data_IF_217058707448
#
_entry.id   IF_217058707448
#
_cell.length_a   1.000
_cell.length_b   1.000
_cell.length_c   1.000
_cell.angle_alpha   90.00
_cell.angle_beta   90.00
_cell.angle_gamma   90.00
#
_symmetry.space_group_name_H-M   'P 1'
#
loop_
_entity.id
_entity.type
_entity.pdbx_description
1 polymer ?
#
# COMPACT_ATOMS: atom_id res chain seq x y z
N UNK A 1 -35.33 -50.12 23.09
CA UNK A 1 -35.35 -49.21 24.03
C UNK A 1 -33.34 -48.96 24.32
N UNK A 2 -33.19 -49.81 24.43
CA UNK A 2 -31.23 -49.49 25.15
C UNK A 2 -30.36 -49.13 23.44
N UNK A 3 -30.94 -49.27 22.47
CA UNK A 3 -30.18 -49.43 20.96
C UNK A 3 -30.50 -47.48 20.97
N UNK A 4 -31.55 -47.13 20.75
CA UNK A 4 -32.20 -46.20 20.32
C UNK A 4 -31.69 -44.96 21.36
N UNK A 5 -31.42 -45.41 22.68
CA UNK A 5 -31.02 -44.26 23.72
C UNK A 5 -29.86 -44.08 23.41
N UNK A 6 -28.83 -45.07 22.85
CA UNK A 6 -27.76 -45.15 22.30
C UNK A 6 -27.25 -44.53 21.16
N UNK A 7 -28.58 -44.73 20.18
CA UNK A 7 -28.27 -43.78 18.63
C UNK A 7 -28.47 -42.16 19.06
N UNK A 8 -29.68 -41.93 20.10
CA UNK A 8 -29.91 -40.85 20.15
C UNK A 8 -28.49 -40.02 21.23
N UNK A 9 -27.67 -40.60 22.27
CA UNK A 9 -26.80 -39.86 22.49
C UNK A 9 -25.52 -39.81 21.42
N UNK A 10 -25.40 -41.03 20.73
CA UNK A 10 -24.36 -40.80 19.79
C UNK A 10 -24.80 -39.23 19.32
N UNK A 11 -25.81 -38.48 18.88
CA UNK A 11 -26.17 -38.26 17.78
C UNK A 11 -26.36 -36.78 18.50
N UNK A 12 -26.58 -36.81 19.96
CA UNK A 12 -26.40 -35.56 20.50
C UNK A 12 -24.92 -35.05 20.93
N UNK A 13 -23.75 -36.17 20.83
CA UNK A 13 -22.74 -36.23 20.79
C UNK A 13 -21.93 -34.95 19.76
N UNK A 14 -22.57 -35.80 18.68
CA UNK A 14 -21.87 -35.46 16.94
C UNK A 14 -22.46 -33.80 16.59
N UNK A 15 -23.74 -33.76 17.27
CA UNK A 15 -24.33 -32.15 16.96
C UNK A 15 -23.27 -31.25 18.16
N UNK A 16 -22.97 -31.78 19.38
CA UNK A 16 -22.60 -30.78 20.18
C UNK A 16 -21.02 -30.39 19.60
N UNK A 17 -20.10 -31.84 19.12
CA UNK A 17 -18.73 -31.51 18.67
C UNK A 17 -18.94 -30.46 17.22
N UNK A 18 -19.96 -30.66 16.14
CA UNK A 18 -20.47 -30.01 15.11
C UNK A 18 -20.57 -28.11 15.53
N UNK A 19 -21.53 -27.49 16.88
CA UNK A 19 -21.04 -26.91 17.39
C UNK A 19 -19.97 -26.06 17.83
N UNK A 20 -19.29 -27.22 18.20
CA UNK A 20 -18.05 -26.29 18.80
C UNK A 20 -17.16 -26.11 17.44
N UNK A 21 -17.35 -27.15 16.94
CA UNK A 21 -16.18 -26.86 15.44
C UNK A 21 -16.66 -25.62 15.07
N UNK A 22 -18.17 -25.27 14.20
CA UNK A 22 -18.56 -24.23 14.06
C UNK A 22 -18.43 -22.73 14.86
N UNK A 23 -18.17 -22.94 16.33
CA UNK A 23 -17.77 -21.81 16.96
C UNK A 23 -16.31 -21.21 17.03
N UNK A 24 -15.85 -22.35 17.39
CA UNK A 24 -14.01 -22.27 16.85
C UNK A 24 -13.88 -21.81 15.25
N UNK A 25 -14.36 -22.12 14.16
CA UNK A 25 -14.52 -21.19 12.86
C UNK A 25 -14.66 -19.89 12.98
N UNK A 26 -16.05 -19.67 13.74
CA UNK A 26 -16.37 -18.33 13.91
C UNK A 26 -15.65 -17.43 14.33
N UNK A 27 -14.80 -17.98 15.92
CA UNK A 27 -13.80 -17.12 16.67
C UNK A 27 -12.38 -16.51 16.01
N UNK A 28 -12.15 -18.07 15.01
CA UNK A 28 -11.11 -17.54 14.19
C UNK A 28 -11.06 -16.49 13.29
N UNK A 29 -12.17 -16.50 12.50
CA UNK A 29 -12.91 -15.48 11.29
C UNK A 29 -12.90 -14.36 11.66
N UNK A 30 -13.71 -14.34 13.31
CA UNK A 30 -13.63 -12.64 14.03
C UNK A 30 -11.87 -12.55 14.52
N UNK A 31 -11.27 -13.30 14.81
CA UNK A 31 -9.91 -12.80 15.04
C UNK A 31 -8.99 -12.03 13.62
N UNK A 32 -9.42 -13.12 12.71
CA UNK A 32 -8.67 -12.77 11.41
C UNK A 32 -9.07 -11.42 11.19
N UNK A 33 -10.40 -11.17 10.97
CA UNK A 33 -10.88 -9.48 10.68
C UNK A 33 -10.48 -8.28 11.58
N UNK A 34 -10.43 -9.11 12.85
CA UNK A 34 -10.20 -8.18 13.88
C UNK A 34 -8.77 -7.72 13.42
N UNK A 35 -7.97 -8.90 13.55
CA UNK A 35 -6.03 -8.47 13.48
C UNK A 35 -5.67 -7.92 12.33
N UNK A 36 -6.33 -8.41 11.02
CA UNK A 36 -5.70 -8.20 9.51
C UNK A 36 -6.86 -7.47 8.65
N UNK A 37 -7.47 -6.93 9.24
CA UNK A 37 -9.17 -5.97 8.27
C UNK A 37 -9.29 -6.71 7.13
N UNK A 38 -9.38 -8.47 7.31
CA UNK A 38 -9.72 -9.31 6.27
C UNK A 38 -10.61 -9.97 6.37
N UNK A 39 -11.67 -10.34 5.38
CA UNK A 39 -12.92 -11.81 5.28
C UNK A 39 -13.88 -11.14 5.95
N UNK A 40 -14.82 -11.78 6.44
CA UNK A 40 -16.49 -11.80 6.47
C UNK A 40 -16.74 -10.88 7.94
N UNK A 41 -15.70 -10.44 8.41
CA UNK A 41 -15.50 -9.84 9.75
C UNK A 41 -14.70 -8.47 9.79
N UNK A 42 -13.93 -8.10 8.41
CA UNK A 42 -13.29 -7.24 8.52
C UNK A 42 -13.50 -5.52 9.30
N UNK A 43 -14.83 -5.43 9.44
CA UNK A 43 -15.20 -4.36 10.15
C UNK A 43 -14.81 -4.11 11.43
N UNK A 44 -14.67 -5.22 12.07
CA UNK A 44 -13.95 -5.30 13.41
C UNK A 44 -12.36 -4.77 14.02
N UNK A 45 -11.92 -5.01 12.41
CA UNK A 45 -10.31 -4.19 12.06
C UNK A 45 -10.13 -2.80 11.91
N UNK A 46 -11.76 -2.33 11.15
CA UNK A 46 -11.81 -0.84 11.07
C UNK A 46 -12.40 -0.19 12.34
N UNK A 47 -12.97 -1.16 13.12
CA UNK A 47 -13.39 -0.65 14.71
C UNK A 47 -12.38 -0.21 15.37
N UNK A 48 -11.13 -1.49 15.21
CA UNK A 48 -9.63 -1.31 16.23
C UNK A 48 -8.85 -0.36 15.23
N UNK A 49 -8.72 0.06 14.54
CA UNK A 49 -8.09 1.23 13.61
C UNK A 49 -9.16 2.31 14.03
N UNK A 50 -10.05 2.77 14.15
CA UNK A 50 -10.77 3.81 13.97
C UNK A 50 -10.12 4.16 16.00
N UNK A 51 -10.15 2.86 16.70
CA UNK A 51 -9.59 3.05 17.86
C UNK A 51 -8.32 3.74 18.11
N UNK A 52 -7.08 3.57 17.31
CA UNK A 52 -6.15 3.84 17.53
C UNK A 52 -5.23 5.12 17.25
N UNK A 53 -4.90 5.94 18.32
CA UNK A 53 -4.64 7.10 18.74
C UNK A 53 -3.67 7.98 17.19
N UNK A 54 -3.24 7.24 16.51
CA UNK A 54 -2.79 7.46 15.15
C UNK A 54 -3.60 7.61 14.31
N UNK A 55 -5.13 7.43 14.28
CA UNK A 55 -5.61 7.45 13.12
C UNK A 55 -6.97 8.16 13.68
N UNK A 56 -6.76 9.08 15.09
CA UNK A 56 -7.91 9.94 15.79
C UNK A 56 -8.20 11.20 14.78
N UNK A 57 -9.31 11.76 14.95
CA UNK A 57 -9.38 12.75 14.17
C UNK A 57 -8.76 14.56 14.45
N UNK A 58 -7.35 14.11 15.15
CA UNK A 58 -6.31 14.85 15.24
C UNK A 58 -5.43 15.02 13.83
N UNK A 59 -5.25 14.10 13.26
CA UNK A 59 -4.34 13.29 11.98
C UNK A 59 -5.32 13.34 10.87
N UNK A 60 -6.71 13.72 10.83
CA UNK A 60 -7.68 13.95 9.82
C UNK A 60 -6.95 14.89 8.66
N UNK A 61 -6.84 14.12 7.32
CA UNK A 61 -6.57 15.06 6.07
C UNK A 61 -7.10 16.07 5.95
N UNK A 62 -8.38 16.47 6.07
CA UNK A 62 -9.07 17.31 6.70
C UNK A 62 -8.20 18.57 6.74
N UNK A 63 -7.57 18.67 7.78
CA UNK A 63 -6.66 19.52 8.43
C UNK A 63 -5.37 19.84 7.78
N UNK A 64 -5.36 19.32 6.75
CA UNK A 64 -3.98 19.49 6.16
C UNK A 64 -4.10 21.12 5.75
N UNK A 65 -3.03 21.64 6.06
CA UNK A 65 -3.41 22.82 5.00
C UNK A 65 -2.98 22.92 3.42
N UNK A 66 -3.67 23.06 2.70
CA UNK A 66 -3.27 23.41 0.97
C UNK A 66 -1.52 24.16 0.49
N UNK A 67 -1.07 23.68 -0.27
CA UNK A 67 0.06 24.12 -1.00
C UNK A 67 -0.54 25.86 -1.33
N UNK A 68 0.20 26.83 -1.14
CA UNK A 68 0.09 27.80 -1.94
C UNK A 68 1.24 27.45 -3.27
N UNK A 69 0.95 27.99 -4.62
CA UNK A 69 1.19 28.05 -5.54
C UNK A 69 1.64 26.54 -5.98
N UNK A 70 1.06 25.63 -5.42
CA UNK A 70 1.77 23.74 -6.10
C UNK A 70 1.90 23.59 -7.57
N UNK A 71 2.88 22.51 -7.84
CA UNK A 71 2.84 22.33 -9.07
C UNK A 71 1.96 21.55 -10.06
N UNK A 72 1.40 20.83 -8.64
CA UNK A 72 0.35 19.83 -9.18
C UNK A 72 -0.93 20.36 -9.14
N UNK A 73 -1.07 21.54 -8.60
CA UNK A 73 -2.43 22.22 -8.38
C UNK A 73 -3.12 21.84 -9.87
N UNK A 74 -4.21 21.02 -9.95
CA UNK A 74 -5.74 20.82 -10.97
C UNK A 74 -5.22 19.28 -11.99
N UNK A 75 -3.62 19.11 -11.39
CA UNK A 75 -3.06 18.25 -11.99
C UNK A 75 -4.13 17.04 -12.16
N UNK A 76 -4.00 15.69 -12.86
CA UNK A 76 -4.32 14.25 -12.54
C UNK A 76 -3.41 13.66 -12.17
N UNK A 77 -2.89 13.10 -10.95
CA UNK A 77 -1.79 11.90 -10.63
C UNK A 77 -2.41 10.93 -10.55
N UNK A 78 -2.03 9.41 -11.17
CA UNK A 78 -1.92 8.05 -10.85
C UNK A 78 -1.47 8.25 -9.75
N UNK A 79 -1.47 6.69 -8.86
CA UNK A 79 -1.19 6.31 -7.64
C UNK A 79 -1.19 4.49 -7.75
N UNK A 80 -0.17 4.04 -8.27
CA UNK A 80 -0.18 2.91 -8.20
C UNK A 80 0.64 2.31 -6.98
N UNK A 81 -0.17 1.36 -5.89
CA UNK A 81 0.16 0.47 -4.82
C UNK A 81 -0.13 -0.56 -4.90
N UNK A 82 0.12 -1.10 -3.37
CA UNK A 82 -0.63 -1.92 -2.69
C UNK A 82 -1.53 -1.62 -1.48
N UNK A 83 -1.34 -2.03 -0.20
CA UNK A 83 -1.74 -1.97 1.11
C UNK A 83 -1.57 -0.80 1.74
N UNK A 84 -0.05 0.00 1.32
CA UNK A 84 0.66 1.03 2.07
C UNK A 84 -0.06 2.63 0.79
N UNK A 85 -0.32 2.39 -0.49
CA UNK A 85 -0.61 3.21 -0.94
C UNK A 85 -2.37 3.30 -0.76
N UNK A 86 -3.00 2.12 -0.67
CA UNK A 86 -4.41 1.97 -0.05
C UNK A 86 -4.58 2.23 0.87
N UNK A 87 -3.72 2.56 2.18
CA UNK A 87 -4.20 2.85 3.61
C UNK A 87 -4.53 2.52 4.25
N UNK A 88 -4.25 0.92 4.01
CA UNK A 88 -4.91 -0.12 4.94
C UNK A 88 -4.92 0.16 6.77
N UNK A 89 -4.12 0.85 7.37
CA UNK A 89 -3.83 1.27 8.60
C UNK A 89 -4.31 2.42 8.62
N UNK A 90 -4.44 3.33 7.74
CA UNK A 90 -5.31 4.53 7.86
C UNK A 90 -6.40 4.70 7.55
N UNK A 91 -7.67 4.09 7.31
CA UNK A 91 -8.47 4.42 7.35
C UNK A 91 -8.82 4.88 5.64
N UNK A 92 -7.82 4.54 4.69
CA UNK A 92 -8.15 4.92 3.42
C UNK A 92 -7.22 6.60 2.97
N UNK A 93 -6.56 7.13 4.06
CA UNK A 93 -5.94 8.27 4.16
C UNK A 93 -4.72 8.27 4.12
N UNK A 94 -4.14 8.05 2.87
CA UNK A 94 -2.27 7.69 2.68
C UNK A 94 -1.97 8.85 1.88
N UNK A 95 -0.42 8.49 0.80
CA UNK A 95 -0.54 9.20 -0.12
C UNK A 95 -1.09 9.58 -0.88
N UNK A 96 -1.65 9.19 -1.55
CA UNK A 96 -2.71 9.94 -2.58
C UNK A 96 -3.72 10.83 -1.60
N UNK A 97 -4.31 10.86 -0.82
CA UNK A 97 -5.23 11.74 -0.26
C UNK A 97 -4.55 12.51 0.38
N UNK A 98 -3.02 12.66 0.59
CA UNK A 98 -2.27 13.73 1.09
C UNK A 98 -1.76 15.04 -0.02
N UNK A 99 -1.06 14.10 -0.92
CA UNK A 99 -1.42 15.02 -2.03
C UNK A 99 -2.60 15.77 -2.83
N UNK A 100 -3.39 14.95 -2.67
CA UNK A 100 -4.89 15.51 -2.91
C UNK A 100 -4.96 16.93 -2.51
N UNK A 101 -5.24 16.84 -1.17
CA UNK A 101 -5.36 18.08 -0.23
C UNK A 101 -4.31 18.51 0.13
N UNK A 102 -3.01 18.47 0.16
CA UNK A 102 -2.15 19.64 0.25
C UNK A 102 -1.64 20.10 -0.98
N UNK A 103 -1.70 19.48 -1.88
CA UNK A 103 -1.09 20.18 -3.37
C UNK A 103 -2.12 19.93 -4.31
N UNK A 104 -3.52 20.07 -4.10
CA UNK A 104 -4.84 20.11 -5.02
C UNK A 104 -4.96 19.50 -6.31
N UNK A 105 -4.07 18.25 -6.29
CA UNK A 105 -4.11 17.26 -7.51
C UNK A 105 -5.76 16.58 -7.29
N UNK A 106 -6.02 16.11 -8.80
CA UNK A 106 -6.64 15.14 -8.66
C UNK A 106 -6.10 13.53 -8.34
N UNK A 107 -6.14 12.96 -7.47
CA UNK A 107 -5.62 11.49 -6.97
C UNK A 107 -6.35 10.25 -7.82
N UNK A 108 -6.18 9.47 -8.75
CA UNK A 108 -6.45 8.45 -8.70
C UNK A 108 -6.07 6.99 -8.26
N UNK A 109 -6.84 6.60 -7.66
CA UNK A 109 -5.75 5.45 -6.20
C UNK A 109 -6.37 4.42 -7.15
N UNK A 110 -5.18 3.42 -7.61
CA UNK A 110 -5.35 2.16 -8.13
C UNK A 110 -4.49 1.18 -7.01
N UNK A 111 -4.84 0.99 -6.11
CA UNK A 111 -4.17 0.08 -5.06
C UNK A 111 -5.22 -0.83 -3.98
N UNK A 112 -4.69 -1.54 -4.18
CA UNK A 112 -5.18 -2.95 -3.39
C UNK A 112 -4.36 -3.55 -3.18
N UNK A 113 -4.74 -3.90 -1.89
CA UNK A 113 -4.00 -4.60 -0.36
C UNK A 113 -3.61 -6.11 -0.76
N UNK A 114 -2.23 -6.54 -0.02
CA UNK A 114 -1.51 -7.65 -0.30
C UNK A 114 -1.44 -8.02 -1.93
N UNK A 115 -1.44 -7.00 -2.69
CA UNK A 115 -0.98 -7.02 -4.65
C UNK A 115 0.47 -6.70 -4.77
N UNK A 116 0.82 -7.15 -6.09
CA UNK A 116 1.89 -6.92 -6.12
C UNK A 116 2.54 -6.21 -7.57
N UNK A 117 3.72 -5.24 -7.77
CA UNK A 117 4.47 -4.84 -8.36
C UNK A 117 4.27 -5.59 -10.01
N UNK A 118 4.97 -7.01 -9.59
CA UNK A 118 5.01 -7.98 -10.53
C UNK A 118 3.67 -8.31 -10.84
N UNK A 119 3.25 -8.48 -12.50
CA UNK A 119 2.36 -9.04 -13.10
C UNK A 119 1.75 -10.66 -12.62
N UNK A 120 1.54 -11.07 -11.38
CA UNK A 120 1.00 -12.21 -10.74
C UNK A 120 -0.37 -12.40 -11.08
N UNK A 121 -1.21 -11.85 -11.93
CA UNK A 121 -2.08 -11.72 -12.33
C UNK A 121 -3.12 -10.26 -11.97
N UNK A 122 -4.69 -10.92 -12.42
CA UNK A 122 -5.84 -9.68 -12.59
C UNK A 122 -5.51 -8.38 -11.57
N UNK A 123 -4.97 -8.07 -10.33
CA UNK A 123 -4.88 -7.32 -9.36
C UNK A 123 -3.66 -7.03 -9.35
N UNK A 124 -2.70 -7.05 -10.06
CA UNK A 124 -1.13 -6.80 -10.03
C UNK A 124 -1.32 -5.15 -10.21
N UNK A 125 -0.13 -4.29 -9.76
CA UNK A 125 -0.31 -3.36 -10.65
C UNK A 125 -0.45 -3.03 -12.08
N UNK A 126 0.29 -3.76 -12.98
CA UNK A 126 0.27 -3.68 -13.70
C UNK A 126 -1.05 -4.03 -14.83
N UNK A 127 -1.69 -4.62 -14.41
CA UNK A 127 -3.22 -5.11 -14.15
C UNK A 127 -4.21 -3.97 -14.35
N UNK A 128 -4.29 -3.70 -13.03
CA UNK A 128 -4.93 -2.98 -12.64
C UNK A 128 -4.99 -1.42 -13.58
N UNK A 129 -3.20 -0.54 -13.95
CA UNK A 129 -3.20 0.54 -14.50
C UNK A 129 -3.87 0.28 -16.23
N UNK A 130 -3.70 -1.36 -16.69
CA UNK A 130 -3.84 -1.77 -17.89
C UNK A 130 -5.86 -1.74 -18.29
N UNK A 131 -6.02 -2.49 -17.17
CA UNK A 131 -7.77 -2.29 -17.24
C UNK A 131 -8.65 -1.38 -16.72
N UNK A 132 -8.17 -0.77 -15.62
CA UNK A 132 -9.13 0.36 -14.50
C UNK A 132 -8.57 2.19 -15.31
N UNK A 133 -7.95 1.91 -15.76
CA UNK A 133 -7.29 3.62 -15.88
C UNK A 133 -7.52 3.45 -17.49
N UNK A 134 -8.43 4.78 -17.87
CA UNK A 134 -8.55 4.91 -19.56
C UNK A 134 -7.16 5.27 -20.43
N UNK A 135 -6.83 4.63 -21.28
CA UNK A 135 -5.31 5.23 -22.07
C UNK A 135 -5.33 6.42 -22.54
N UNK A 136 -6.72 6.77 -22.75
CA UNK A 136 -7.56 8.40 -23.41
C UNK A 136 -7.55 9.68 -22.58
N UNK A 137 -7.04 9.31 -20.82
CA UNK A 137 -7.68 10.15 -19.55
C UNK A 137 -6.05 11.02 -20.20
N UNK A 138 -6.08 12.27 -19.40
CA UNK A 138 -5.16 12.87 -19.22
C UNK A 138 -3.99 12.63 -17.94
N UNK A 139 -3.51 11.65 -17.84
CA UNK A 139 -2.54 11.59 -16.19
C UNK A 139 -1.11 12.68 -16.84
N UNK A 140 -1.15 13.71 -15.70
CA UNK A 140 -0.11 14.20 -15.99
C UNK A 140 0.91 14.05 -14.79
N UNK A 141 1.00 12.89 -14.16
CA UNK A 141 2.21 12.62 -13.05
C UNK A 141 1.70 10.69 -12.42
N UNK A 142 2.57 9.79 -13.02
CA UNK A 142 2.63 8.68 -12.06
C UNK A 142 3.56 8.23 -11.39
N UNK A 143 2.83 8.03 -9.89
CA UNK A 143 3.58 7.92 -8.14
C UNK A 143 2.95 6.05 -8.45
N UNK A 144 4.57 5.46 -8.15
CA UNK A 144 4.26 3.99 -8.12
C UNK A 144 4.81 3.80 -6.55
N UNK A 145 3.89 3.21 -6.14
CA UNK A 145 4.87 1.87 -4.87
C UNK A 145 5.99 0.81 -5.43
N UNK A 146 7.54 1.31 -4.91
CA UNK A 146 7.66 0.01 -4.90
C UNK A 146 7.62 -0.90 -3.54
N UNK A 147 6.75 -2.09 -4.42
CA UNK A 147 5.91 -3.03 -3.89
C UNK A 147 6.62 -4.13 -2.29
N UNK A 148 6.52 -3.34 -1.47
CA UNK A 148 6.83 -4.18 -0.19
C UNK A 148 6.43 -5.90 -0.16
N UNK A 149 5.29 -6.08 -0.96
CA UNK A 149 4.74 -7.53 -0.74
C UNK A 149 5.26 -8.26 -2.19
N UNK A 150 6.16 -7.92 -2.63
CA UNK A 150 7.54 -8.06 -3.78
C UNK A 150 8.30 -9.13 -3.18
N UNK A 151 8.81 -8.42 -1.94
CA UNK A 151 9.99 -8.66 -1.37
C UNK A 151 9.89 -9.52 -0.60
N UNK A 152 8.41 -9.32 -0.14
CA UNK A 152 7.71 -10.61 1.22
C UNK A 152 7.30 -12.36 0.49
N UNK A 153 7.00 -11.74 -0.56
CA UNK A 153 6.69 -13.16 -1.60
C UNK A 153 7.82 -13.82 -2.24
N UNK A 154 8.96 -12.91 -2.24
CA UNK A 154 9.98 -13.43 -3.02
C UNK A 154 9.97 -13.58 -4.62
N UNK A 155 9.41 -12.66 -4.83
CA UNK A 155 9.38 -11.93 -6.34
C UNK A 155 10.60 -12.25 -6.96
N UNK A 156 11.02 -12.65 -8.28
CA UNK A 156 12.24 -12.46 -8.82
C UNK A 156 12.85 -11.26 -8.75
N UNK A 157 14.28 -10.46 -8.45
CA UNK A 157 14.44 -9.04 -8.99
C UNK A 157 14.41 -9.02 -10.50
N UNK A 158 15.12 -9.97 -10.94
CA UNK A 158 14.92 -10.18 -13.10
C UNK A 158 16.36 -9.33 -13.02
N UNK A 159 16.35 -9.30 -15.03
CA UNK A 159 17.69 -8.08 -15.37
C UNK A 159 16.66 -7.20 -16.03
N UNK A 160 17.65 -6.40 -16.35
CA UNK A 160 16.89 -5.18 -17.42
C UNK A 160 16.51 -6.12 -19.28
N UNK A 161 14.99 -5.72 -19.28
CA UNK A 161 14.66 -6.17 -20.28
C UNK A 161 14.22 -7.41 -19.78
N UNK A 162 13.87 -7.89 -18.52
CA UNK A 162 12.82 -9.31 -18.83
C UNK A 162 11.61 -8.88 -18.91
N UNK A 163 10.88 -9.75 -18.70
CA UNK A 163 9.38 -9.84 -18.64
C UNK A 163 8.72 -8.83 -17.13
N UNK A 164 7.13 -8.99 -17.22
CA UNK A 164 6.50 -8.10 -16.43
C UNK A 164 6.26 -9.40 -15.09
N UNK A 165 6.85 -10.25 -15.01
CA UNK A 165 7.01 -11.66 -14.06
C UNK A 165 8.18 -10.89 -12.79
N UNK A 166 9.11 -10.11 -13.18
CA UNK A 166 10.58 -9.79 -12.67
C UNK A 166 10.30 -8.51 -11.84
N UNK A 167 10.48 -8.06 -10.89
CA UNK A 167 10.68 -6.63 -10.33
C UNK A 167 10.80 -5.32 -11.36
N UNK A 168 12.63 -6.00 -11.78
CA UNK A 168 12.78 -5.24 -13.20
C UNK A 168 11.89 -5.15 -13.86
N UNK A 169 11.62 -6.04 -14.78
CA UNK A 169 10.76 -5.69 -15.77
C UNK A 169 9.58 -5.13 -15.73
N UNK A 170 8.81 -5.33 -14.15
CA UNK A 170 7.74 -4.75 -14.25
C UNK A 170 7.52 -3.37 -14.49
N UNK A 171 8.85 -2.82 -13.23
CA UNK A 171 9.34 -1.18 -13.15
C UNK A 171 9.20 -1.03 -14.26
N UNK A 172 10.50 -1.26 -15.33
CA UNK A 172 10.40 -0.99 -16.71
C UNK A 172 9.07 -1.10 -17.59
N UNK A 173 8.08 -1.58 -17.28
CA UNK A 173 7.61 -2.12 -18.20
C UNK A 173 6.07 -0.10 -17.78
N UNK A 174 6.13 -0.41 -16.44
CA UNK A 174 5.44 0.54 -16.09
C UNK A 174 5.48 1.88 -16.38
N UNK A 175 7.31 2.73 -16.40
CA UNK A 175 7.73 3.64 -17.39
C UNK A 175 7.48 3.63 -18.35
N UNK A 176 7.93 2.70 -19.21
CA UNK A 176 7.48 2.77 -20.35
C UNK A 176 6.03 3.37 -21.12
N UNK A 177 4.99 2.18 -20.68
CA UNK A 177 3.66 2.46 -20.68
C UNK A 177 3.20 3.58 -20.59
N UNK A 178 3.45 4.87 -19.31
CA UNK A 178 3.28 5.97 -19.07
C UNK A 178 3.70 7.04 -19.69
N UNK A 179 5.16 6.44 -19.94
CA UNK A 179 5.38 7.51 -21.19
C UNK A 179 4.85 7.58 -22.79
N UNK A 180 4.36 5.90 -23.04
CA UNK A 180 4.22 5.94 -24.44
C UNK A 180 2.86 6.42 -24.36
N UNK A 181 2.09 5.78 -23.26
CA UNK A 181 0.41 6.25 -23.50
C UNK A 181 0.43 8.05 -22.70
N UNK A 182 0.35 8.30 -21.66
CA UNK A 182 -0.13 9.22 -21.35
C UNK A 182 1.09 10.40 -20.81
N UNK A 183 2.32 10.32 -21.60
CA UNK A 183 3.70 11.35 -21.98
C UNK A 183 3.87 12.06 -20.61
N UNK A 184 3.76 11.47 -19.80
CA UNK A 184 4.13 11.95 -17.95
C UNK A 184 5.34 11.32 -17.54
N UNK A 185 5.84 11.89 -16.65
CA UNK A 185 6.97 11.74 -15.75
C UNK A 185 6.41 10.65 -14.82
N UNK A 186 7.24 9.80 -14.28
CA UNK A 186 7.16 8.75 -12.97
C UNK A 186 8.02 8.87 -12.24
N UNK A 187 7.25 8.44 -11.12
CA UNK A 187 8.43 8.50 -9.90
C UNK A 187 8.06 7.64 -9.07
N UNK A 188 9.03 6.71 -8.30
CA UNK A 188 8.62 5.75 -7.25
C UNK A 188 8.79 6.23 -5.98
N UNK A 189 7.87 5.75 -5.53
CA UNK A 189 8.74 5.79 -3.74
C UNK A 189 8.88 4.59 -3.00
N UNK A 190 9.76 4.74 -2.01
CA UNK A 190 10.13 3.59 -1.32
C UNK A 190 9.28 3.30 -0.12
N UNK A 191 9.35 2.44 0.66
CA UNK A 191 8.80 2.26 1.96
C UNK A 191 10.01 2.45 3.34
N UNK A 192 9.45 3.51 4.59
CA UNK A 192 10.41 3.38 5.57
C UNK A 192 10.78 2.57 5.72
N UNK A 193 12.02 1.96 6.53
CA UNK A 193 12.90 0.79 6.67
C UNK A 193 12.11 0.39 7.85
N UNK A 194 11.90 -1.22 7.30
CA UNK A 194 11.72 -2.35 8.20
C UNK A 194 11.96 -3.40 7.80
N UNK A 195 12.39 -4.73 8.36
CA UNK A 195 13.22 -5.75 8.10
C UNK A 195 12.41 -6.67 7.11
N UNK A 196 14.05 -6.46 5.99
CA UNK A 196 13.37 -7.50 5.40
C UNK A 196 15.24 -8.05 4.19
N UNK A 197 15.28 -8.63 3.86
CA UNK A 197 16.48 -8.97 3.21
C UNK A 197 16.48 -8.88 1.86
N UNK A 198 15.70 -8.98 1.19
CA UNK A 198 15.40 -8.71 -0.08
C UNK A 198 14.99 -7.00 -0.88
N UNK A 199 14.23 -6.29 0.28
CA UNK A 199 13.82 -4.96 -0.04
C UNK A 199 14.91 -4.14 -0.65
N UNK A 200 16.39 -4.40 -0.30
CA UNK A 200 17.03 -3.38 -0.04
C UNK A 200 17.81 -3.40 -1.71
N UNK A 201 17.71 -4.96 -2.24
CA UNK A 201 18.01 -4.75 -3.71
C UNK A 201 17.21 -4.67 -4.48
N UNK A 202 15.81 -4.36 -4.44
CA UNK A 202 15.18 -4.07 -4.74
C UNK A 202 15.13 -2.34 -5.27
N UNK A 203 15.62 -1.64 -3.95
CA UNK A 203 15.89 -0.10 -4.14
C UNK A 203 17.07 0.06 -4.46
N UNK A 204 18.30 -0.74 -4.92
CA UNK A 204 19.23 -0.19 -5.75
C UNK A 204 19.07 -0.57 -6.84
N UNK A 205 18.19 -1.76 -7.30
CA UNK A 205 17.93 -1.82 -8.59
C UNK A 205 16.88 -0.87 -9.40
N UNK A 206 16.25 -0.04 -8.35
CA UNK A 206 15.20 1.25 -8.84
C UNK A 206 16.16 2.41 -9.13
N UNK A 207 17.04 2.53 -8.61
CA UNK A 207 18.07 3.46 -8.86
C UNK A 207 18.82 3.38 -10.06
N UNK A 208 18.76 1.95 -10.33
CA UNK A 208 19.90 1.50 -11.73
C UNK A 208 19.07 2.06 -12.99
N UNK A 209 17.74 1.52 -12.32
CA UNK A 209 16.71 1.95 -13.58
C UNK A 209 16.26 3.71 -13.34
N UNK A 210 16.34 4.49 -12.43
CA UNK A 210 15.86 5.83 -11.95
C UNK A 210 17.27 6.24 -13.59
N UNK A 211 18.37 6.22 -13.20
CA UNK A 211 19.67 6.54 -13.61
C UNK A 211 19.34 6.41 -15.20
N UNK A 212 18.96 5.23 -15.98
CA UNK A 212 18.45 4.50 -17.07
C UNK A 212 17.87 5.40 -17.65
N UNK A 213 16.22 5.52 -16.76
CA UNK A 213 15.31 5.90 -17.82
C UNK A 213 14.56 7.46 -17.58
N UNK A 214 15.27 8.23 -16.71
CA UNK A 214 15.10 9.33 -16.17
C UNK A 214 13.90 9.23 -15.49
N UNK A 215 13.74 9.00 -14.93
CA UNK A 215 12.68 8.83 -13.43
C UNK A 215 12.73 8.89 -11.67
N UNK A 216 12.01 9.60 -11.14
CA UNK A 216 11.99 9.91 -9.97
C UNK A 216 12.26 8.75 -9.21
N UNK A 217 12.74 8.89 -7.54
CA UNK A 217 13.31 7.92 -6.53
C UNK A 217 12.30 9.38 -5.31
N UNK A 218 11.26 8.85 -4.84
CA UNK A 218 10.96 9.20 -3.48
C UNK A 218 11.35 8.26 -2.50
N UNK A 219 12.71 8.57 -1.93
CA UNK A 219 13.39 7.26 -0.97
C UNK A 219 13.67 7.84 0.57
N UNK A 220 12.44 6.94 0.72
CA UNK A 220 12.38 6.87 2.39
C UNK A 220 13.27 5.83 3.28
N UNK A 221 13.60 4.83 2.18
CA UNK A 221 14.18 3.61 2.53
C UNK A 221 15.43 4.12 3.12
N UNK A 222 16.53 4.56 2.12
CA UNK A 222 18.10 5.19 2.49
C UNK A 222 18.16 6.19 3.53
N UNK A 223 17.19 7.27 4.15
CA UNK A 223 17.34 8.33 4.36
C UNK A 223 17.42 7.90 6.15
N UNK A 224 18.64 7.95 6.24
CA UNK A 224 19.22 7.75 8.19
C UNK A 224 18.35 8.66 8.84
N UNK A 225 18.13 9.64 8.64
CA UNK A 225 17.44 11.10 9.25
C UNK A 225 15.81 10.68 9.56
N UNK A 226 15.72 10.39 8.43
CA UNK A 226 13.75 10.35 8.03
C UNK A 226 13.72 8.98 9.26
N UNK A 227 14.44 7.59 8.73
CA UNK A 227 14.14 6.78 9.52
C UNK A 227 14.82 6.38 11.06
N UNK A 228 15.38 7.54 12.25
CA UNK A 228 15.49 7.69 13.42
C UNK A 228 14.90 8.68 14.18
N UNK A 229 13.61 7.66 14.39
CA UNK A 229 12.45 8.25 14.96
C UNK A 229 12.30 7.64 16.21
N UNK A 230 11.51 8.65 16.97
CA UNK A 230 11.81 7.91 18.62
C UNK A 230 10.72 6.62 18.62
N UNK A 231 10.68 5.18 19.47
CA UNK A 231 10.20 4.44 20.05
C UNK A 231 8.51 5.30 20.27
N UNK A 232 8.14 6.13 20.80
CA UNK A 232 6.66 6.99 21.20
C UNK A 232 5.85 7.51 19.80
N UNK A 233 7.13 8.07 18.42
CA UNK A 233 6.64 8.47 17.30
C UNK A 233 6.21 7.00 16.47
N UNK A 234 7.36 5.91 16.62
CA UNK A 234 7.06 4.97 16.16
C UNK A 234 5.67 4.18 16.14
N UNK A 235 5.40 4.30 17.77
CA UNK A 235 4.05 3.61 18.41
C UNK A 235 2.65 4.76 17.74
N UNK A 236 2.73 5.81 17.60
CA UNK A 236 2.05 6.56 16.98
C UNK A 236 1.45 6.97 15.59
N UNK A 237 3.49 6.45 14.70
CA UNK A 237 2.93 6.54 13.48
C UNK A 237 2.70 5.33 12.73
N UNK A 238 2.97 3.79 13.41
CA UNK A 238 2.68 2.90 12.64
C UNK A 238 2.27 1.77 13.55
N UNK A 239 1.30 1.05 12.50
CA UNK A 239 0.18 -0.07 12.63
C UNK A 239 1.32 -1.84 13.36
N UNK A 240 1.98 -1.69 12.30
CA UNK A 240 3.07 -2.63 12.20
C UNK A 240 4.72 -2.03 11.41
N UNK A 241 5.05 -3.19 11.15
CA UNK A 241 6.73 -2.48 10.80
C UNK A 241 6.02 -1.89 9.30
N UNK A 242 5.24 -1.75 8.47
CA UNK A 242 5.55 -1.93 7.05
C UNK A 242 3.89 -0.56 7.21
N UNK A 243 3.02 -0.65 7.70
CA UNK A 243 1.82 0.37 7.62
C UNK A 243 1.68 1.73 8.62
N UNK A 244 1.76 2.37 8.12
CA UNK A 244 1.60 4.10 8.58
C UNK A 244 -0.05 4.04 9.03
N UNK A 245 -0.35 4.60 10.23
CA UNK A 245 -1.62 5.44 10.43
C UNK A 245 -1.59 6.85 9.51
N UNK A 246 -2.93 7.20 9.98
CA UNK A 246 -2.54 8.70 9.26
C UNK A 246 -2.17 9.61 9.68
N UNK A 247 -1.61 9.64 11.13
CA UNK A 247 -0.64 10.07 11.75
C UNK A 247 0.64 10.66 11.06
N UNK A 248 1.22 8.99 10.75
CA UNK A 248 2.68 8.47 10.03
C UNK A 248 2.53 9.18 8.35
N UNK A 249 1.37 8.88 7.46
CA UNK A 249 1.51 9.80 6.38
C UNK A 249 1.53 11.26 6.40
N UNK A 250 0.34 11.70 7.60
CA UNK A 250 0.42 13.26 7.41
C UNK A 250 2.00 13.92 8.12
N UNK A 251 2.50 13.38 9.21
CA UNK A 251 3.53 13.99 9.65
C UNK A 251 5.13 13.59 9.85
N UNK A 252 4.98 12.59 9.41
CA UNK A 252 5.99 12.05 8.88
C UNK A 252 6.52 11.61 6.86
N UNK A 253 5.70 10.96 6.62
CA UNK A 253 6.07 10.55 4.91
C UNK A 253 5.71 11.25 4.28
N UNK A 254 4.20 12.27 4.46
CA UNK A 254 4.14 13.01 3.70
C UNK A 254 4.73 14.14 3.15
N UNK A 255 5.49 15.08 4.20
CA UNK A 255 6.38 16.14 4.23
C UNK A 255 7.42 15.85 3.66
N UNK A 256 8.03 14.41 3.94
CA UNK A 256 8.90 14.14 3.09
C UNK A 256 9.42 13.80 1.76
N UNK A 257 8.23 13.24 1.31
CA UNK A 257 7.80 12.20 0.02
C UNK A 257 7.51 13.91 -1.19
N UNK A 258 6.35 14.62 -0.43
CA UNK A 258 6.29 16.42 -0.68
C UNK A 258 7.38 16.86 -1.13
N UNK A 259 8.47 17.11 -0.33
CA UNK A 259 10.08 18.02 -0.74
C UNK A 259 10.68 16.96 -1.59
N UNK A 260 10.61 16.12 -1.53
CA UNK A 260 11.63 15.01 -2.76
C UNK A 260 10.99 15.26 -3.58
N UNK A 261 9.44 15.16 -3.90
CA UNK A 261 8.53 15.46 -5.43
C UNK A 261 8.67 16.74 -6.27
N UNK A 262 8.56 18.09 -5.42
CA UNK A 262 8.78 18.82 -5.21
C UNK A 262 10.52 19.22 -6.21
N UNK A 263 11.81 18.80 -5.79
CA UNK A 263 13.20 18.62 -5.73
C UNK A 263 12.61 18.07 -6.98
N UNK A 264 11.92 16.81 -7.27
CA UNK A 264 11.98 16.48 -8.81
C UNK A 264 11.54 17.28 -9.59
N UNK A 265 10.35 17.96 -9.33
CA UNK A 265 9.59 18.65 -10.58
C UNK A 265 10.17 19.79 -10.31
N UNK A 266 11.11 20.85 -10.12
CA UNK A 266 12.18 21.79 -10.24
C UNK A 266 13.41 21.53 -11.43
N UNK A 267 13.54 20.32 -11.58
CA UNK A 267 14.79 19.63 -12.73
C UNK A 267 14.30 19.59 -13.57
#
# INVERSE_FOLDING_TARGET
>A
MAAEKKKRNVKRIVVRVLIGVAAFLLAEWCFIGWKFNFGPFKALGEIRLKGMPGNSDAYDFSKIEPMENSPLHGKTVLFLGSSVTNGAASLHQSIPEYFATRMGCTAIKEAVDGTTLCDTGKSSYIQRMLNNVDPDQQIDLVVCQLSTNDASKGMPLGDFGDDTATITGAIEYIIRYAKDTWHCPVVFYTNARYDSDTYPAMVSRLYEIAEKEDVGVLDLWSDDAFNNISEEQRTLYMNDNIHPYKSGYRDWWGPELEKQLLAYLEQ
#
